data_IF_169380639179
#
_entry.id   IF_169380639179
#
_cell.length_a   1.000
_cell.length_b   1.000
_cell.length_c   1.000
_cell.angle_alpha   90.00
_cell.angle_beta   90.00
_cell.angle_gamma   90.00
#
_symmetry.space_group_name_H-M   'P 1'
#
loop_
_entity.id
_entity.type
_entity.pdbx_description
1 polymer ?
#
# COMPACT_ATOMS: atom_id res chain seq x y z
N UNK A 1 31.31 28.29 -19.55
CA UNK A 1 30.05 28.34 -17.96
C UNK A 1 28.78 28.74 -19.48
N UNK A 2 27.94 27.79 -19.73
CA UNK A 2 26.50 28.40 -20.31
C UNK A 2 26.03 27.54 -21.75
N UNK A 3 26.30 26.15 -21.80
CA UNK A 3 26.00 25.46 -23.02
C UNK A 3 24.61 24.12 -22.33
N UNK A 4 25.14 23.61 -21.19
CA UNK A 4 24.42 22.48 -20.54
C UNK A 4 22.61 22.94 -19.64
N UNK A 5 22.43 23.88 -19.76
CA UNK A 5 20.75 24.57 -19.64
C UNK A 5 20.17 24.73 -20.83
N UNK A 6 20.08 24.59 -21.63
CA UNK A 6 19.57 24.98 -23.16
C UNK A 6 19.55 23.63 -23.38
N UNK A 7 20.13 22.57 -23.37
CA UNK A 7 19.53 21.44 -24.02
C UNK A 7 18.71 20.62 -23.38
N UNK A 8 18.22 20.56 -21.80
CA UNK A 8 17.60 20.45 -20.61
C UNK A 8 16.24 20.59 -21.37
N UNK A 9 16.16 21.93 -21.41
CA UNK A 9 14.89 22.95 -21.71
C UNK A 9 14.44 22.70 -22.75
N UNK A 10 15.38 22.29 -24.34
CA UNK A 10 14.78 21.94 -25.90
C UNK A 10 13.72 20.49 -25.24
N UNK A 11 14.34 19.76 -24.08
CA UNK A 11 13.83 18.08 -24.24
C UNK A 11 12.66 18.36 -23.57
N UNK A 12 12.51 18.86 -22.50
CA UNK A 12 10.98 19.40 -21.61
C UNK A 12 9.66 19.83 -22.91
N UNK A 13 10.36 20.82 -23.42
CA UNK A 13 9.67 21.32 -24.78
C UNK A 13 9.26 20.49 -25.39
N UNK A 14 9.99 19.89 -26.77
CA UNK A 14 9.68 18.27 -27.28
C UNK A 14 8.82 17.40 -26.20
N UNK A 15 8.66 17.56 -25.60
CA UNK A 15 7.48 16.27 -24.39
C UNK A 15 6.21 16.71 -24.37
N UNK A 16 6.36 18.25 -24.56
CA UNK A 16 4.80 19.36 -24.74
C UNK A 16 4.03 19.49 -26.14
N UNK A 17 4.53 18.52 -27.12
CA UNK A 17 4.42 19.09 -28.24
C UNK A 17 3.53 17.40 -29.16
N UNK A 18 3.83 16.02 -27.66
CA UNK A 18 3.19 15.20 -27.90
C UNK A 18 1.99 14.81 -27.97
N UNK A 19 1.12 15.62 -27.20
CA UNK A 19 -0.30 15.62 -26.86
C UNK A 19 -0.81 15.69 -27.95
N UNK A 20 -1.27 16.30 -29.03
CA UNK A 20 -2.20 16.31 -30.16
C UNK A 20 -2.47 15.07 -30.71
N UNK A 21 -3.12 14.01 -30.38
CA UNK A 21 -3.27 12.93 -30.59
C UNK A 21 -3.45 11.08 -30.30
N UNK A 22 -3.82 11.23 -28.93
CA UNK A 22 -4.27 10.39 -28.38
C UNK A 22 -5.76 9.98 -27.75
N UNK A 23 -6.74 9.38 -28.40
CA UNK A 23 -8.07 9.33 -28.17
C UNK A 23 -8.35 8.56 -26.44
N UNK A 24 -8.62 9.06 -25.70
CA UNK A 24 -8.87 8.20 -23.79
C UNK A 24 -7.72 7.70 -23.79
N UNK A 25 -6.67 8.88 -22.69
CA UNK A 25 -6.20 8.27 -21.90
C UNK A 25 -6.94 8.07 -20.56
N UNK A 26 -6.91 7.00 -19.81
CA UNK A 26 -7.27 6.41 -18.91
C UNK A 26 -6.52 7.22 -17.62
N UNK A 27 -6.84 8.73 -17.10
CA UNK A 27 -6.77 9.47 -15.92
C UNK A 27 -6.54 8.24 -15.08
N UNK A 28 -4.63 8.36 -14.78
CA UNK A 28 -4.57 6.91 -13.78
C UNK A 28 -4.35 8.13 -12.35
N UNK A 29 -5.17 7.43 -11.32
CA UNK A 29 -5.53 8.29 -9.86
C UNK A 29 -4.28 8.05 -9.82
N UNK A 30 -3.57 9.27 -9.99
CA UNK A 30 -2.03 9.39 -8.71
C UNK A 30 -2.05 9.18 -7.56
N UNK A 31 -0.73 8.47 -6.91
CA UNK A 31 -0.59 8.16 -5.42
C UNK A 31 -0.79 9.64 -4.48
N UNK A 32 -1.31 9.41 -3.52
CA UNK A 32 -1.00 10.30 -2.64
C UNK A 32 0.13 10.70 -1.75
N UNK A 33 0.52 11.75 -1.59
CA UNK A 33 2.03 12.23 -0.34
C UNK A 33 1.76 11.23 1.10
N UNK A 34 2.65 10.06 0.84
CA UNK A 34 2.60 9.63 2.17
C UNK A 34 2.68 10.63 3.64
N UNK A 35 1.91 10.18 4.22
CA UNK A 35 0.95 10.84 5.33
C UNK A 35 2.07 10.83 7.53
N UNK A 36 3.12 10.04 6.81
CA UNK A 36 4.14 9.18 8.19
C UNK A 36 3.16 8.57 9.11
N UNK A 37 2.29 8.02 8.80
CA UNK A 37 1.63 7.53 9.50
C UNK A 37 1.41 5.54 9.24
N UNK A 38 1.78 4.56 9.96
CA UNK A 38 1.65 3.24 10.18
C UNK A 38 0.51 3.01 9.55
N UNK A 39 -0.75 3.43 9.87
CA UNK A 39 -1.91 2.81 9.06
C UNK A 39 -2.45 3.07 7.71
N UNK A 40 -1.06 3.89 7.06
CA UNK A 40 -1.27 4.23 5.60
C UNK A 40 -0.12 3.51 4.79
N UNK A 41 0.61 2.55 5.12
CA UNK A 41 2.09 2.35 4.62
C UNK A 41 1.37 1.06 3.74
N UNK A 42 0.44 0.16 4.27
CA UNK A 42 0.25 -0.32 3.73
C UNK A 42 -0.45 -0.15 1.85
N UNK A 43 -1.26 0.82 2.00
CA UNK A 43 -1.94 1.65 1.00
C UNK A 43 -0.97 2.60 0.55
N UNK A 44 -0.41 2.91 0.65
CA UNK A 44 0.65 3.75 0.25
C UNK A 44 1.64 2.93 -0.78
N UNK A 45 2.41 1.99 -0.23
CA UNK A 45 3.06 0.68 -0.85
C UNK A 45 2.32 0.35 -2.22
N UNK A 46 1.24 0.03 -2.31
CA UNK A 46 0.26 -0.56 -3.13
C UNK A 46 -0.01 0.35 -4.13
N UNK A 47 -0.08 1.76 -3.46
CA UNK A 47 -0.83 2.50 -4.66
C UNK A 47 0.50 2.76 -5.49
N UNK A 48 1.73 2.98 -4.84
CA UNK A 48 2.99 3.16 -5.46
C UNK A 48 3.72 1.73 -6.77
N UNK A 49 3.31 0.80 -6.23
CA UNK A 49 3.89 -0.65 -6.87
C UNK A 49 2.70 -0.58 -8.18
N UNK A 50 1.29 -0.27 -8.56
CA UNK A 50 0.27 -0.25 -9.20
C UNK A 50 0.94 0.81 -10.25
N UNK A 51 1.21 2.25 -9.71
CA UNK A 51 1.36 2.97 -10.61
C UNK A 51 3.02 2.72 -11.61
N UNK A 52 3.86 2.56 -10.39
CA UNK A 52 5.26 1.87 -11.62
C UNK A 52 5.08 0.96 -12.32
N UNK A 53 3.93 -0.13 -11.73
CA UNK A 53 3.35 -1.90 -12.80
C UNK A 53 2.36 -0.74 -13.89
N UNK A 54 1.99 0.17 -13.96
CA UNK A 54 1.28 0.93 -15.47
C UNK A 54 2.01 1.63 -15.89
N UNK A 55 3.12 2.22 -15.63
CA UNK A 55 3.76 3.45 -16.09
C UNK A 55 4.92 2.90 -17.21
N UNK A 56 4.59 1.22 -17.29
CA UNK A 56 5.05 0.42 -18.38
C UNK A 56 6.28 0.81 -19.20
N UNK A 57 6.62 1.83 -18.99
CA UNK A 57 7.89 2.62 -20.06
C UNK A 57 8.80 3.59 -19.90
N UNK A 58 8.67 4.41 -18.71
CA UNK A 58 9.35 5.47 -17.98
C UNK A 58 10.28 5.11 -16.70
N UNK A 59 9.99 3.95 -16.22
CA UNK A 59 10.94 3.74 -14.93
C UNK A 59 11.46 2.32 -15.05
N UNK A 60 12.70 2.65 -15.65
CA UNK A 60 13.40 1.35 -16.36
C UNK A 60 14.34 0.43 -14.97
N UNK A 61 14.93 1.50 -14.35
CA UNK A 61 15.65 0.95 -13.21
C UNK A 61 15.35 0.96 -11.86
N UNK A 62 15.42 0.38 -10.85
CA UNK A 62 14.62 0.53 -9.47
C UNK A 62 15.51 1.55 -8.56
N UNK A 63 16.57 2.06 -9.26
CA UNK A 63 16.97 3.48 -8.82
C UNK A 63 15.80 4.56 -9.24
N UNK A 64 15.01 4.73 -10.50
CA UNK A 64 14.52 5.46 -10.77
C UNK A 64 13.17 5.10 -10.17
N UNK A 65 12.75 3.91 -10.04
CA UNK A 65 11.64 3.46 -8.75
C UNK A 65 11.39 3.85 -7.24
N UNK A 66 12.62 3.71 -7.09
CA UNK A 66 13.07 4.62 -5.82
C UNK A 66 12.63 6.13 -5.89
N UNK A 67 13.19 6.96 -7.15
CA UNK A 67 13.50 8.46 -6.86
C UNK A 67 12.44 8.59 -7.25
N UNK A 68 11.40 7.78 -7.92
CA UNK A 68 9.72 7.69 -7.83
C UNK A 68 8.60 8.22 -6.65
N UNK A 69 9.43 6.59 -6.25
CA UNK A 69 8.82 6.70 -4.87
C UNK A 69 9.27 7.78 -3.61
N UNK A 70 10.31 8.60 -3.77
CA UNK A 70 10.63 9.43 -3.04
C UNK A 70 9.51 11.12 -3.28
N UNK A 71 9.39 11.30 -4.56
CA UNK A 71 8.32 12.36 -5.09
C UNK A 71 6.80 12.13 -4.37
N UNK A 72 6.58 11.40 -3.67
CA UNK A 72 5.25 11.17 -2.87
C UNK A 72 5.53 11.00 -1.45
N UNK A 73 6.72 11.03 -0.86
CA UNK A 73 6.82 11.26 0.29
C UNK A 73 6.52 12.88 1.16
N UNK A 74 6.03 12.48 1.87
CA UNK A 74 5.34 13.69 2.81
C UNK A 74 6.92 14.59 3.66
N UNK A 75 6.26 15.32 3.94
CA UNK A 75 7.95 16.66 4.51
C UNK A 75 7.70 15.71 5.99
N UNK A 76 9.28 15.88 6.44
CA UNK A 76 9.33 15.39 7.76
C UNK A 76 10.26 14.33 8.01
N UNK A 77 9.68 13.59 8.78
CA UNK A 77 10.22 12.45 9.07
C UNK A 77 10.48 11.30 8.13
N UNK A 78 9.51 11.21 7.07
CA UNK A 78 9.66 10.72 5.47
C UNK A 78 10.95 10.60 4.47
N UNK A 79 10.90 12.35 4.39
CA UNK A 79 12.10 12.47 3.90
C UNK A 79 13.65 12.56 4.22
N UNK A 80 13.61 13.08 5.95
CA UNK A 80 14.41 12.82 6.40
C UNK A 80 14.86 11.17 6.64
N UNK A 81 14.23 10.42 6.75
CA UNK A 81 14.36 8.71 6.23
C UNK A 81 14.84 8.79 4.87
N UNK A 82 14.58 8.81 3.98
CA UNK A 82 15.38 8.97 2.55
C UNK A 82 16.51 9.22 2.59
N UNK A 83 16.83 10.75 3.00
CA UNK A 83 17.70 11.19 3.01
C UNK A 83 19.06 10.81 3.61
N UNK A 84 18.84 10.19 4.50
CA UNK A 84 19.69 9.26 5.48
C UNK A 84 20.28 7.88 4.74
N UNK A 85 19.12 7.56 4.29
CA UNK A 85 19.30 6.32 2.84
C UNK A 85 20.07 6.57 2.23
N UNK A 86 19.61 7.58 1.57
CA UNK A 86 20.48 8.32 0.17
C UNK A 86 22.22 8.67 0.54
N UNK A 87 22.69 8.91 1.99
CA UNK A 87 23.85 9.17 2.39
C UNK A 87 24.70 8.12 2.88
N UNK A 88 23.93 7.12 3.15
CA UNK A 88 24.77 5.87 4.39
C UNK A 88 24.22 4.43 3.97
N UNK A 89 22.99 4.82 3.24
CA UNK A 89 22.71 3.16 2.43
C UNK A 89 22.72 3.05 1.03
N UNK A 90 23.09 4.09 0.26
CA UNK A 90 22.53 4.25 -1.29
C UNK A 90 22.31 2.76 -2.26
N UNK A 91 23.28 1.83 -1.75
CA UNK A 91 22.97 0.85 -2.75
C UNK A 91 21.36 -0.08 -1.99
N UNK A 92 20.98 0.69 -1.47
CA UNK A 92 19.31 -0.19 -1.09
C UNK A 92 18.66 1.13 -1.94
N UNK A 93 18.82 2.31 -2.56
CA UNK A 93 18.27 2.30 -4.09
C UNK A 93 18.06 1.96 -5.12
N UNK A 94 19.15 0.99 -5.21
CA UNK A 94 19.44 0.15 -6.70
C UNK A 94 18.42 -0.88 -6.62
N UNK A 95 17.71 -1.51 -5.68
CA UNK A 95 16.97 -2.68 -5.59
C UNK A 95 15.64 -2.42 -4.35
N UNK A 96 14.38 -2.30 -5.49
CA UNK A 96 13.17 -1.11 -5.24
C UNK A 96 12.26 -2.30 -3.91
N UNK A 97 12.60 -3.79 -4.56
CA UNK A 97 11.72 -4.06 -3.27
C UNK A 97 12.41 -4.07 -1.82
N UNK A 98 14.03 -4.47 -1.64
CA UNK A 98 14.33 -4.12 -0.59
C UNK A 98 14.36 -2.53 0.09
N UNK A 99 14.38 -1.50 -1.30
CA UNK A 99 13.96 -0.07 -0.39
C UNK A 99 12.33 0.07 0.28
N UNK A 100 11.57 -0.80 -0.44
CA UNK A 100 10.23 -1.13 -0.08
C UNK A 100 10.05 -1.59 1.47
N UNK A 101 10.85 -2.69 1.31
CA UNK A 101 10.69 -3.50 2.66
C UNK A 101 11.10 -2.95 4.12
N UNK A 102 12.28 -1.99 3.93
CA UNK A 102 13.33 -1.15 4.62
C UNK A 102 12.21 0.13 5.18
N UNK A 103 11.47 0.59 4.20
CA UNK A 103 10.45 1.65 4.66
C UNK A 103 9.42 1.01 4.96
N UNK A 104 8.94 -0.18 5.19
CA UNK A 104 7.81 -0.88 5.85
C UNK A 104 8.07 -1.02 6.78
N UNK A 105 9.32 -1.53 7.22
CA UNK A 105 10.20 -1.58 8.86
C UNK A 105 9.82 -0.36 9.38
N UNK A 106 10.77 0.68 8.45
CA UNK A 106 10.80 1.70 9.01
C UNK A 106 9.67 2.60 9.99
N UNK A 107 8.39 2.69 8.94
CA UNK A 107 7.27 3.14 8.73
C UNK A 107 5.87 2.73 9.66
N UNK A 108 6.17 1.19 9.06
CA UNK A 108 5.04 0.35 9.33
C UNK A 108 4.48 -0.31 10.61
N UNK A 109 3.49 -1.06 11.17
CA UNK A 109 3.17 -1.10 12.66
C UNK A 109 4.08 -2.34 12.95
N UNK A 110 5.24 -2.24 13.68
CA UNK A 110 6.37 -2.86 14.13
C UNK A 110 5.33 -4.13 14.85
N UNK A 111 4.76 -3.87 15.61
CA UNK A 111 3.50 -5.05 16.04
C UNK A 111 2.22 -5.12 15.52
N UNK A 112 2.09 -5.38 14.42
CA UNK A 112 0.99 -5.94 13.38
C UNK A 112 0.51 -7.14 14.21
N UNK A 113 0.60 -7.71 14.66
CA UNK A 113 0.14 -9.19 15.02
C UNK A 113 -0.28 -8.13 16.85
N UNK A 114 0.37 -8.31 17.29
CA UNK A 114 -0.64 -7.59 18.91
C UNK A 114 -1.84 -6.34 18.60
N UNK A 115 -1.35 -5.46 16.90
CA UNK A 115 -2.74 -4.68 16.86
C UNK A 115 -3.74 -5.51 15.97
N UNK A 116 -3.64 -6.32 15.10
CA UNK A 116 -4.44 -7.51 14.65
C UNK A 116 -5.38 -7.91 15.83
N UNK A 117 -4.91 -8.87 16.86
CA UNK A 117 -5.38 -9.30 17.81
C UNK A 117 -6.08 -8.29 18.65
N UNK A 118 -5.65 -7.01 19.10
CA UNK A 118 -6.13 -5.84 19.96
C UNK A 118 -7.87 -5.68 18.81
N UNK A 119 -7.39 -5.48 17.26
CA UNK A 119 -8.44 -5.15 16.47
C UNK A 119 -9.81 -6.11 16.31
N UNK A 120 -9.65 -7.72 16.59
CA UNK A 120 -10.14 -8.78 16.78
C UNK A 120 -10.83 -9.10 17.71
N UNK A 121 -10.46 -8.51 18.51
CA UNK A 121 -11.30 -8.91 19.94
C UNK A 121 -12.03 -7.45 19.99
N UNK A 122 -11.86 -6.77 19.60
CA UNK A 122 -12.71 -5.40 19.61
C UNK A 122 -13.76 -5.18 18.25
N UNK A 123 -13.72 -6.45 17.58
CA UNK A 123 -14.57 -6.28 16.80
C UNK A 123 -16.03 -7.52 16.48
N UNK A 124 -17.33 -6.77 16.55
CA UNK A 124 -18.26 -7.20 16.48
C UNK A 124 -19.17 -7.08 15.78
N UNK A 125 -20.00 -7.93 15.10
CA UNK A 125 -21.19 -7.77 13.76
C UNK A 125 -22.44 -6.42 14.74
N UNK A 126 -22.15 -5.04 14.61
CA UNK A 126 -22.82 -4.02 14.56
C UNK A 126 -23.72 -3.83 13.37
N UNK A 127 -23.60 -4.04 12.44
CA UNK A 127 -24.27 -3.83 11.05
C UNK A 127 -24.61 -4.99 10.10
N UNK A 128 -24.22 -5.21 8.98
CA UNK A 128 -24.36 -6.24 7.78
C UNK A 128 -23.21 -7.74 8.66
N UNK A 129 -24.05 -8.61 8.06
CA UNK A 129 -22.45 -9.50 8.69
C UNK A 129 -21.32 -9.54 7.43
N UNK A 130 -21.61 -9.06 6.20
CA UNK A 130 -20.62 -8.72 5.15
C UNK A 130 -20.05 -7.75 5.16
N UNK A 131 -20.36 -6.70 6.00
CA UNK A 131 -19.20 -5.94 6.64
C UNK A 131 -18.17 -5.74 7.41
N UNK A 132 -19.00 -6.75 8.57
CA UNK A 132 -18.13 -7.76 9.42
C UNK A 132 -17.06 -8.73 9.15
N UNK A 133 -17.28 -9.48 8.45
CA UNK A 133 -16.50 -10.42 7.68
C UNK A 133 -15.19 -10.25 7.00
N UNK A 134 -15.95 -8.87 5.86
CA UNK A 134 -15.04 -7.64 5.89
C UNK A 134 -13.72 -7.34 6.56
N UNK A 135 -13.96 -6.58 7.41
CA UNK A 135 -13.10 -6.26 8.84
C UNK A 135 -13.06 -7.00 9.57
N UNK A 136 -13.21 -8.87 9.78
CA UNK A 136 -12.24 -9.73 10.11
C UNK A 136 -11.23 -10.19 9.30
N UNK A 137 -11.57 -10.30 8.06
CA UNK A 137 -10.47 -10.67 6.97
C UNK A 137 -9.36 -9.87 6.49
N UNK A 138 -9.59 -8.48 7.08
CA UNK A 138 -8.80 -7.17 6.94
C UNK A 138 -7.78 -7.28 8.27
N UNK A 139 -7.76 -7.95 9.46
CA UNK A 139 -6.99 -8.13 10.58
C UNK A 139 -6.55 -10.01 10.47
N UNK A 140 -7.42 -10.65 10.27
CA UNK A 140 -6.82 -12.09 10.05
C UNK A 140 -5.75 -13.16 9.84
N UNK A 141 -5.73 -12.06 8.78
CA UNK A 141 -4.33 -12.20 7.78
C UNK A 141 -3.53 -12.11 7.92
N UNK A 142 -3.10 -11.27 9.68
CA UNK A 142 -1.70 -10.70 10.47
C UNK A 142 -1.97 -11.76 11.54
N UNK A 143 -2.49 -13.05 11.81
CA UNK A 143 -2.40 -14.14 12.80
C UNK A 143 -2.27 -15.55 12.22
N UNK A 144 -1.05 -16.33 12.63
CA UNK A 144 -1.12 -17.44 12.44
C UNK A 144 -2.28 -18.76 12.80
N UNK A 145 -3.26 -18.31 12.42
CA UNK A 145 -4.41 -19.44 13.29
C UNK A 145 -4.68 -20.42 11.98
N UNK A 146 -4.94 -21.37 12.57
CA UNK A 146 -5.89 -22.84 11.84
C UNK A 146 -7.34 -22.08 11.55
N UNK A 147 -7.82 -22.67 10.20
CA UNK A 147 -9.00 -22.27 10.07
C UNK A 147 -10.09 -22.71 10.77
N UNK A 148 -9.93 -23.54 11.73
CA UNK A 148 -10.70 -23.92 12.96
C UNK A 148 -10.91 -22.83 13.69
N UNK A 149 -9.56 -22.50 14.18
CA UNK A 149 -9.44 -21.57 14.96
C UNK A 149 -10.24 -19.78 14.32
N UNK A 150 -9.90 -19.79 13.22
CA UNK A 150 -10.77 -18.62 12.38
C UNK A 150 -12.33 -18.73 12.00
N UNK A 151 -12.73 -19.95 12.27
CA UNK A 151 -13.90 -19.85 12.10
C UNK A 151 -14.57 -19.57 13.01
N UNK A 152 -13.88 -20.11 14.66
CA UNK A 152 -14.43 -19.69 15.89
C UNK A 152 -14.73 -18.91 16.27
N UNK A 153 -13.70 -17.53 16.12
CA UNK A 153 -13.23 -16.39 16.02
C UNK A 153 -14.11 -15.83 15.39
N UNK A 154 -14.55 -16.02 14.24
CA UNK A 154 -15.52 -15.15 13.40
C UNK A 154 -17.08 -15.75 13.84
N UNK A 155 -17.15 -16.87 14.48
CA UNK A 155 -19.01 -17.00 14.94
C UNK A 155 -18.71 -16.43 16.18
N UNK A 156 -17.83 -16.58 17.20
CA UNK A 156 -18.17 -15.79 18.39
C UNK A 156 -19.00 -14.58 18.47
N UNK A 157 -18.78 -13.19 17.28
CA UNK A 157 -18.94 -12.08 17.35
C UNK A 157 -20.01 -11.91 16.51
N UNK A 158 -20.29 -12.95 15.75
CA UNK A 158 -21.55 -12.76 14.65
C UNK A 158 -22.91 -12.40 15.55
N UNK A 159 -23.83 -11.27 15.07
CA UNK A 159 -25.45 -11.45 15.77
C UNK A 159 -25.92 -12.53 15.97
N UNK A 160 -26.71 -12.51 17.11
CA UNK A 160 -27.56 -14.13 17.09
C UNK A 160 -28.53 -14.79 16.05
N UNK A 161 -29.00 -13.52 15.43
CA UNK A 161 -29.95 -13.97 14.29
C UNK A 161 -29.38 -14.41 13.30
N UNK A 162 -28.19 -14.07 12.90
CA UNK A 162 -27.17 -14.46 11.58
C UNK A 162 -26.45 -15.80 12.16
N UNK A 163 -26.21 -16.16 13.65
CA UNK A 163 -25.79 -17.26 14.23
C UNK A 163 -26.86 -18.82 13.93
N UNK A 164 -28.06 -18.31 14.42
CA UNK A 164 -29.03 -19.29 14.02
C UNK A 164 -29.79 -19.33 12.81
N UNK A 165 -29.33 -18.51 11.81
CA UNK A 165 -29.59 -18.70 10.42
C UNK A 165 -28.81 -19.53 9.78
N UNK A 166 -27.15 -19.52 10.21
CA UNK A 166 -26.08 -20.55 9.46
C UNK A 166 -26.25 -21.74 10.31
N UNK A 167 -26.67 -21.73 11.35
CA UNK A 167 -26.54 -23.17 12.27
C UNK A 167 -28.37 -23.89 11.57
N UNK A 168 -29.10 -22.81 11.30
CA UNK A 168 -30.53 -23.65 10.21
C UNK A 168 -30.61 -24.11 8.74
N UNK A 169 -29.08 -23.56 8.48
CA UNK A 169 -28.38 -24.75 6.81
C UNK A 169 -28.41 -26.26 6.96
N UNK A 170 -29.58 -26.34 6.04
CA UNK A 170 -29.07 -28.01 6.60
C UNK A 170 -28.32 -28.31 5.92
N UNK A 171 -27.49 -29.39 6.38
CA UNK A 171 -26.42 -30.21 5.82
C UNK A 171 -26.91 -30.69 4.65
N UNK A 172 -26.45 -30.40 3.72
CA UNK A 172 -26.82 -31.00 2.53
C UNK A 172 -26.34 -31.96 2.03
N UNK A 173 -26.55 -33.33 2.42
CA UNK A 173 -25.58 -34.74 2.09
C UNK A 173 -24.98 -34.41 0.55
#
# INVERSE_FOLDING_TARGET
MGVSMNAITAHLSGLKTLDEGLKGTAKFKEPKPFDGKASSVTQFLQDIRNTIQLSHRSLISDHDKCLYFFTYLGPGAPKEWYNSVELHNRELLDDFEKFAESFKKHFGDSNIVATAQNKLDELYQTRSAAQYIARFNEWVIHLDLTDTSKIHMLYQHLKMSVKDTVAFVPKTT
#
